data_IF_858351338196
#
_entry.id   IF_858351338196
#
_cell.length_a   1.000
_cell.length_b   1.000
_cell.length_c   1.000
_cell.angle_alpha   90.00
_cell.angle_beta   90.00
_cell.angle_gamma   90.00
#
_symmetry.space_group_name_H-M   'P 1'
#
loop_
_entity.id
_entity.type
_entity.pdbx_description
1 polymer ?
#
# COMPACT_ATOMS: atom_id res chain seq x y z
N UNK A 1 -6.11 13.40 28.45
CA UNK A 1 -6.98 13.30 27.12
C UNK A 1 -6.95 11.54 26.44
N UNK A 2 -7.69 11.35 25.91
CA UNK A 2 -7.74 10.01 25.50
C UNK A 2 -7.43 10.07 23.99
N UNK A 3 -6.76 9.40 23.14
CA UNK A 3 -5.90 9.68 22.12
C UNK A 3 -7.55 9.09 21.12
N UNK A 4 -8.00 10.16 20.45
CA UNK A 4 -8.81 8.99 19.18
C UNK A 4 -8.43 8.70 18.70
N UNK A 5 -9.02 6.84 18.35
CA UNK A 5 -7.82 6.18 17.01
C UNK A 5 -7.81 6.92 15.87
N UNK A 6 -6.89 7.19 15.83
CA UNK A 6 -7.26 7.93 14.16
C UNK A 6 -7.89 6.74 13.35
N UNK A 7 -9.09 7.51 12.70
CA UNK A 7 -10.15 6.71 12.08
C UNK A 7 -9.29 7.06 10.54
N UNK A 8 -8.26 5.73 10.25
CA UNK A 8 -7.84 5.96 9.53
C UNK A 8 -8.94 5.19 7.97
N UNK A 9 -9.03 6.30 7.23
CA UNK A 9 -10.12 5.89 6.24
C UNK A 9 -10.25 4.55 6.02
N UNK A 10 -11.17 4.13 5.16
CA UNK A 10 -11.24 2.83 4.88
C UNK A 10 -10.11 2.59 3.76
N UNK A 11 -9.30 1.66 4.26
CA UNK A 11 -7.82 1.17 3.76
C UNK A 11 -8.21 0.54 2.70
N UNK A 12 -7.64 0.11 1.71
CA UNK A 12 -7.83 -0.55 0.61
C UNK A 12 -7.20 -1.61 1.06
N UNK A 13 -7.82 -3.00 0.80
CA UNK A 13 -7.64 -4.56 0.70
C UNK A 13 -5.75 -4.25 0.66
N UNK A 14 -5.25 -4.81 1.44
CA UNK A 14 -3.55 -5.26 0.77
C UNK A 14 -3.54 -6.31 -0.19
N UNK A 15 -4.48 -7.14 -0.43
CA UNK A 15 -4.82 -7.70 -2.01
C UNK A 15 -4.39 -6.99 -2.94
N UNK A 16 -5.66 -5.46 -2.86
CA UNK A 16 -5.95 -4.55 -4.20
C UNK A 16 -4.42 -4.45 -4.39
N UNK A 17 -3.97 -3.40 -3.14
CA UNK A 17 -2.76 -2.95 -3.46
C UNK A 17 -1.40 -3.77 -4.07
N UNK A 18 -1.67 -4.93 -3.50
CA UNK A 18 -0.22 -5.99 -4.01
C UNK A 18 -0.28 -6.18 -5.47
N UNK A 19 -2.21 -6.34 -5.84
CA UNK A 19 -2.08 -6.18 -7.74
C UNK A 19 -1.59 -5.27 -8.28
N UNK A 20 -1.79 -3.39 -8.20
CA UNK A 20 -0.98 -2.67 -8.39
C UNK A 20 0.64 -2.44 -8.58
N UNK A 21 0.76 -3.11 -7.30
CA UNK A 21 2.66 -3.62 -7.37
C UNK A 21 2.93 -4.25 -8.09
N UNK A 22 2.45 -5.58 -8.24
CA UNK A 22 2.31 -6.46 -9.54
C UNK A 22 2.34 -5.73 -10.97
N UNK A 23 0.82 -4.96 -11.06
CA UNK A 23 0.93 -4.06 -11.95
C UNK A 23 1.83 -3.29 -12.72
N UNK A 24 2.67 -2.51 -11.76
CA UNK A 24 3.34 -1.64 -11.80
C UNK A 24 5.18 -2.69 -11.95
N UNK A 25 5.50 -3.71 -11.49
CA UNK A 25 6.56 -4.58 -11.83
C UNK A 25 6.40 -4.77 -12.94
N UNK A 26 5.27 -5.38 -13.58
CA UNK A 26 5.10 -5.74 -14.92
C UNK A 26 5.48 -5.05 -16.28
N UNK A 27 4.77 -3.77 -15.74
CA UNK A 27 4.72 -2.59 -16.56
C UNK A 27 6.39 -2.06 -16.99
N UNK A 28 7.03 -2.50 -15.65
CA UNK A 28 8.49 -1.96 -15.52
C UNK A 28 9.57 -2.94 -15.78
N UNK A 29 8.70 -4.64 -16.28
CA UNK A 29 9.71 -5.91 -17.07
C UNK A 29 10.44 -5.25 -17.70
N UNK A 30 11.94 -5.49 -17.84
CA UNK A 30 13.13 -5.37 -18.35
C UNK A 30 13.59 -3.92 -18.72
N UNK A 31 13.26 -3.24 -17.87
CA UNK A 31 13.48 -1.89 -17.59
C UNK A 31 14.17 -1.29 -16.01
N UNK A 32 14.44 -0.51 -16.18
CA UNK A 32 14.86 0.21 -14.52
C UNK A 32 13.62 1.06 -14.47
N UNK A 33 12.96 1.15 -13.16
CA UNK A 33 11.85 2.09 -12.91
C UNK A 33 12.26 3.59 -13.63
N UNK A 34 10.94 4.28 -14.16
CA UNK A 34 11.58 5.61 -14.92
C UNK A 34 10.54 6.24 -13.74
N UNK A 35 11.49 7.81 -14.05
CA UNK A 35 11.05 9.12 -13.37
C UNK A 35 9.86 8.90 -12.45
N UNK A 36 8.73 9.08 -12.37
CA UNK A 36 7.92 8.65 -11.42
C UNK A 36 7.41 7.40 -10.31
N UNK A 37 7.97 6.17 -11.66
CA UNK A 37 7.60 4.48 -11.31
C UNK A 37 8.28 4.75 -9.37
N UNK A 38 9.21 5.16 -9.25
CA UNK A 38 10.05 4.50 -7.72
C UNK A 38 9.12 5.35 -6.64
N UNK A 39 8.62 6.18 -7.09
CA UNK A 39 8.12 7.07 -5.90
C UNK A 39 6.09 6.40 -5.74
N UNK A 40 5.88 6.00 -6.94
CA UNK A 40 4.68 5.03 -6.70
C UNK A 40 4.74 4.04 -6.35
N UNK A 41 6.14 3.25 -6.69
CA UNK A 41 6.13 1.73 -5.89
C UNK A 41 6.18 2.13 -4.53
N UNK A 42 6.91 2.79 -3.87
CA UNK A 42 7.19 3.19 -2.73
C UNK A 42 5.97 3.74 -1.83
N UNK A 43 4.65 4.31 -2.74
CA UNK A 43 3.86 4.89 -1.93
C UNK A 43 2.93 3.83 -1.68
N UNK A 44 2.87 2.85 -3.18
CA UNK A 44 1.93 1.61 -2.47
C UNK A 44 2.64 0.51 -1.71
N UNK A 45 4.05 0.64 -1.54
CA UNK A 45 4.84 -0.58 -0.35
C UNK A 45 4.12 0.01 0.83
N UNK A 46 4.02 2.01 1.36
CA UNK A 46 3.58 1.92 2.29
C UNK A 46 1.96 1.90 2.87
N UNK A 47 0.84 1.74 1.87
CA UNK A 47 -0.17 1.05 1.84
C UNK A 47 -0.31 0.04 1.92
N UNK A 48 0.26 -0.79 1.56
CA UNK A 48 0.14 -1.98 1.41
C UNK A 48 0.77 -2.89 2.86
N UNK A 49 1.97 -2.03 3.28
CA UNK A 49 1.73 -1.84 5.08
C UNK A 49 1.05 -1.45 5.78
N UNK A 50 0.32 -0.36 5.51
CA UNK A 50 -0.88 0.02 6.16
C UNK A 50 -1.97 -1.83 5.97
N UNK A 51 -2.80 -1.13 5.13
CA UNK A 51 -3.58 -2.23 4.79
C UNK A 51 -3.22 -3.82 5.74
N UNK A 52 -1.81 -4.59 5.34
CA UNK A 52 -1.49 -5.70 6.00
C UNK A 52 -1.58 -5.67 7.79
N UNK A 53 -1.49 -4.51 8.65
CA UNK A 53 -0.98 -3.94 9.86
C UNK A 53 -2.62 -3.97 10.32
N UNK A 54 -3.57 -3.34 9.49
CA UNK A 54 -5.10 -3.17 9.72
C UNK A 54 -5.60 -5.05 9.49
N UNK A 55 -5.16 -5.79 8.84
CA UNK A 55 -5.43 -6.96 8.65
C UNK A 55 -5.27 -7.60 9.81
N UNK A 56 -4.33 -7.46 10.79
CA UNK A 56 -3.69 -8.32 11.98
C UNK A 56 -4.01 -7.73 13.13
N UNK A 57 -4.69 -6.92 13.08
CA UNK A 57 -5.77 -5.69 14.38
C UNK A 57 -7.06 -5.92 14.38
N UNK A 58 -7.79 -7.42 15.03
CA UNK A 58 -9.10 -7.45 15.80
C UNK A 58 -9.79 -6.14 15.15
N UNK A 59 -10.83 -5.59 14.86
CA UNK A 59 -11.68 -4.65 14.76
C UNK A 59 -12.27 -5.07 16.19
N UNK A 60 -12.10 -4.41 16.88
CA UNK A 60 -12.66 -3.78 18.26
C UNK A 60 -14.08 -3.71 18.64
#
# INVERSE_FOLDING_TARGET
MSPDPAVSGPVRPAAVVNEDIRRLARAAWGRPYASAEPARYNALLAEWAAADRARILPAA
#
